data_IF_666413116223
#
_entry.id   IF_666413116223
#
_cell.length_a   1.000
_cell.length_b   1.000
_cell.length_c   1.000
_cell.angle_alpha   90.00
_cell.angle_beta   90.00
_cell.angle_gamma   90.00
#
_symmetry.space_group_name_H-M   'P 1'
#
loop_
_entity.id
_entity.type
_entity.pdbx_description
1 polymer ?
#
# COMPACT_ATOMS: atom_id res chain seq x y z
N UNK A 1 1.08 -10.25 -3.02
CA UNK A 1 1.19 -11.19 -1.62
C UNK A 1 -0.08 -11.89 -1.52
N UNK A 2 0.44 -13.27 -1.53
CA UNK A 2 -0.94 -14.32 -2.07
C UNK A 2 -0.93 -14.91 -0.27
N UNK A 3 -1.54 -14.27 0.65
CA UNK A 3 -2.09 -14.82 2.08
C UNK A 3 -3.74 -13.87 2.00
N UNK A 4 -4.08 -14.97 1.60
CA UNK A 4 -5.96 -15.31 2.02
C UNK A 4 -6.80 -14.15 1.43
N UNK A 5 -6.58 -14.13 0.14
CA UNK A 5 -7.94 -13.64 -1.02
C UNK A 5 -8.38 -12.23 -0.80
N UNK A 6 -7.42 -11.33 0.73
CA UNK A 6 -7.91 -9.89 0.35
C UNK A 6 -7.77 -9.53 -0.44
N UNK A 7 -8.24 -8.93 -0.89
CA UNK A 7 -8.13 -7.34 -1.64
C UNK A 7 -7.88 -6.19 -1.09
N UNK A 8 -6.70 -5.74 -1.11
CA UNK A 8 -6.28 -4.08 -0.23
C UNK A 8 -7.14 -2.93 -1.18
N UNK A 9 -7.64 -2.32 -0.36
CA UNK A 9 -7.94 -1.32 -0.53
C UNK A 9 -7.31 0.09 -0.53
N UNK A 10 -6.85 1.17 -1.52
CA UNK A 10 -6.26 1.60 -1.07
C UNK A 10 -6.96 3.49 -0.93
N UNK A 11 -6.46 3.86 0.17
CA UNK A 11 -7.14 5.20 0.66
C UNK A 11 -5.86 6.23 0.53
N UNK A 12 -6.32 7.45 0.03
CA UNK A 12 -5.40 8.56 0.03
C UNK A 12 -5.59 8.69 1.90
N UNK A 13 -4.13 9.53 2.64
CA UNK A 13 -4.26 10.41 3.53
C UNK A 13 -5.03 11.45 3.31
N UNK A 14 -4.75 12.26 2.50
CA UNK A 14 -5.63 13.24 2.05
C UNK A 14 -6.20 13.26 0.89
N UNK A 15 -8.05 13.23 1.74
CA UNK A 15 -9.00 12.99 0.18
C UNK A 15 -8.49 13.70 -1.31
N UNK A 16 -8.99 13.31 -2.57
CA UNK A 16 -9.00 14.03 -3.36
C UNK A 16 -10.34 14.63 -3.58
N UNK A 17 -10.41 15.98 -3.87
CA UNK A 17 -11.85 16.51 -4.27
C UNK A 17 -12.84 15.70 -4.99
N UNK A 18 -14.02 15.86 -4.78
CA UNK A 18 -15.39 14.41 -4.72
C UNK A 18 -15.44 14.42 -6.50
N UNK A 19 -14.55 15.21 -7.71
CA UNK A 19 -14.66 14.88 -8.87
C UNK A 19 -13.93 15.04 -9.55
N UNK A 20 -12.30 14.50 -8.97
CA UNK A 20 -11.31 14.28 -9.83
C UNK A 20 -10.90 12.93 -10.41
N UNK A 21 -10.40 13.29 -11.70
CA UNK A 21 -10.66 12.00 -12.64
C UNK A 21 -9.61 11.51 -12.19
N UNK A 22 -10.21 9.76 -11.66
CA UNK A 22 -9.84 8.87 -11.91
C UNK A 22 -8.94 8.02 -13.16
N UNK A 23 -7.58 7.54 -12.62
CA UNK A 23 -6.68 7.10 -13.85
C UNK A 23 -6.73 5.37 -13.18
N UNK A 24 -6.84 4.37 -14.29
CA UNK A 24 -6.33 3.23 -13.98
C UNK A 24 -4.56 2.70 -14.18
N UNK A 25 -4.46 2.68 -12.76
CA UNK A 25 -3.00 2.64 -12.27
C UNK A 25 -2.68 0.89 -12.01
N UNK A 26 -1.30 1.00 -11.89
CA UNK A 26 -0.50 -0.17 -11.48
C UNK A 26 0.27 0.68 -10.35
N UNK A 27 0.65 -0.11 -9.43
CA UNK A 27 1.27 -0.11 -7.82
C UNK A 27 2.42 -1.20 -7.82
N UNK A 28 3.53 -0.30 -7.73
CA UNK A 28 4.88 -1.95 -7.46
C UNK A 28 5.52 -1.17 -5.90
N UNK A 29 5.76 -2.22 -5.77
CA UNK A 29 6.48 -2.16 -4.31
C UNK A 29 7.70 -1.24 -4.72
N UNK A 30 8.77 -0.99 -3.70
CA UNK A 30 10.62 -0.63 -4.15
C UNK A 30 11.76 -1.43 -4.42
N UNK A 31 11.27 -2.87 -4.72
CA UNK A 31 12.02 -3.41 -4.86
C UNK A 31 12.69 -3.11 -6.46
N UNK A 32 13.69 -4.57 -7.15
CA UNK A 32 14.30 -3.58 -8.43
C UNK A 32 13.94 -5.01 -8.63
N UNK A 33 12.70 -6.20 -8.61
CA UNK A 33 12.31 -7.05 -9.17
C UNK A 33 10.71 -6.58 -9.98
N UNK A 34 10.71 -7.04 -11.35
CA UNK A 34 9.44 -6.53 -11.96
C UNK A 34 7.97 -7.30 -11.33
N UNK A 35 8.29 -8.38 -10.98
CA UNK A 35 7.46 -9.30 -9.66
C UNK A 35 6.75 -8.50 -8.03
N UNK A 36 7.41 -7.43 -7.79
CA UNK A 36 7.45 -6.51 -6.82
C UNK A 36 5.72 -5.63 -7.22
N UNK A 37 4.76 -6.06 -7.47
CA UNK A 37 3.58 -5.65 -8.05
C UNK A 37 2.57 -5.62 -6.58
N UNK A 38 2.01 -4.65 -5.96
CA UNK A 38 1.29 -4.14 -5.16
C UNK A 38 -0.19 -4.81 -5.79
N UNK A 39 -0.43 -3.90 -6.34
CA UNK A 39 -1.88 -4.05 -7.22
C UNK A 39 -1.71 -3.38 -8.91
N UNK A 40 -2.60 -3.95 -9.20
CA UNK A 40 -3.10 -3.98 -10.70
C UNK A 40 -4.52 -3.25 -11.34
N UNK A 41 -4.78 -2.44 -12.32
CA UNK A 41 -5.97 -2.15 -12.06
C UNK A 41 -6.64 -1.20 -11.37
N UNK A 42 -5.84 -0.97 -10.19
CA UNK A 42 -6.84 -0.39 -9.26
C UNK A 42 -7.06 1.39 -10.06
N UNK A 43 -8.31 2.27 -9.37
CA UNK A 43 -8.40 3.78 -9.84
C UNK A 43 -7.96 4.47 -8.79
N UNK A 44 -6.98 5.66 -9.31
CA UNK A 44 -6.53 6.84 -8.60
C UNK A 44 -6.78 7.71 -9.25
N UNK A 45 -6.77 8.76 -8.19
CA UNK A 45 -6.40 10.24 -8.87
C UNK A 45 -4.89 10.27 -9.61
N UNK A 46 -4.98 11.38 -9.86
CA UNK A 46 -3.29 11.91 -10.03
C UNK A 46 -2.75 12.13 -8.39
N UNK A 47 -1.23 11.10 -8.94
CA UNK A 47 -0.68 11.08 -7.25
C UNK A 47 0.94 11.90 -7.31
N UNK A 48 1.15 12.68 -6.79
CA UNK A 48 2.44 13.40 -6.63
C UNK A 48 3.54 12.60 -5.79
N UNK A 49 4.58 12.62 -5.60
CA UNK A 49 5.65 12.00 -5.10
C UNK A 49 5.47 13.26 -3.66
N UNK A 50 4.91 11.87 -2.08
CA UNK A 50 4.47 12.68 -1.25
C UNK A 50 3.54 12.44 -0.70
N UNK A 51 2.32 11.74 -1.92
CA UNK A 51 1.15 11.40 -1.57
C UNK A 51 1.36 10.27 -0.36
N UNK A 52 0.19 9.99 0.16
CA UNK A 52 0.22 8.74 1.39
C UNK A 52 -1.33 7.93 1.05
N UNK A 53 -0.56 6.63 0.57
CA UNK A 53 -1.95 5.38 0.51
C UNK A 53 -1.57 4.82 1.81
N UNK A 54 -3.15 4.78 2.30
CA UNK A 54 -3.21 3.90 3.63
C UNK A 54 -4.32 2.51 2.95
N UNK A 55 -3.14 1.31 3.13
CA UNK A 55 -4.18 0.16 3.07
C UNK A 55 -4.51 -0.37 4.52
N UNK A 56 -5.78 -0.30 5.05
CA UNK A 56 -6.32 -0.55 6.35
C UNK A 56 -6.25 -2.48 6.40
N UNK A 57 -6.65 -2.71 7.79
CA UNK A 57 -6.93 -4.01 8.00
C UNK A 57 -5.82 -5.12 7.50
N UNK A 58 -4.43 -4.60 7.55
CA UNK A 58 -2.96 -5.03 7.57
C UNK A 58 -2.30 -5.38 8.44
N UNK A 59 -3.04 -6.00 9.47
CA UNK A 59 -2.13 -6.74 10.93
C UNK A 59 -1.95 -8.21 10.58
N UNK A 60 -2.36 -9.34 9.91
CA UNK A 60 -2.43 -10.63 9.95
C UNK A 60 -1.68 -10.45 8.66
N UNK A 61 -0.65 -12.07 8.79
CA UNK A 61 0.03 -12.38 7.81
C UNK A 61 0.41 -11.18 6.92
N UNK A 62 1.36 -10.22 7.39
CA UNK A 62 1.95 -9.19 6.68
C UNK A 62 3.31 -9.45 7.37
N UNK A 63 3.66 -8.63 8.72
CA UNK A 63 5.05 -8.24 8.75
C UNK A 63 5.65 -9.52 9.34
N UNK A 64 4.53 -10.57 10.16
CA UNK A 64 4.97 -12.16 9.94
C UNK A 64 5.72 -13.00 8.98
N UNK A 65 5.34 -12.23 8.30
CA UNK A 65 6.04 -13.10 6.54
C UNK A 65 6.91 -11.93 6.23
N UNK A 66 7.20 -10.54 6.52
CA UNK A 66 8.32 -9.89 5.83
C UNK A 66 9.73 -10.53 5.92
N UNK A 67 10.24 -9.97 4.56
CA UNK A 67 12.02 -10.12 4.53
C UNK A 67 12.55 -8.88 4.27
N UNK A 68 13.79 -8.72 4.22
CA UNK A 68 15.07 -7.90 4.09
C UNK A 68 15.28 -7.62 2.75
N UNK A 69 14.50 -8.02 1.52
CA UNK A 69 15.09 -8.11 -0.15
C UNK A 69 15.24 -6.96 -0.26
N UNK A 70 16.17 -7.15 -1.00
CA UNK A 70 17.38 -6.20 -1.64
C UNK A 70 17.62 -4.69 -0.44
N UNK A 71 17.59 -5.60 0.95
CA UNK A 71 18.18 -4.27 1.89
C UNK A 71 17.24 -3.43 2.67
N UNK A 72 16.20 -3.76 1.83
CA UNK A 72 14.72 -2.66 3.08
C UNK A 72 14.73 -3.25 3.83
N UNK A 73 14.64 -2.22 5.37
CA UNK A 73 14.83 -2.40 6.54
C UNK A 73 13.12 -2.71 6.77
N UNK A 74 12.46 -3.21 7.74
CA UNK A 74 11.43 -3.19 8.18
C UNK A 74 10.45 -2.40 8.93
N UNK A 75 9.22 -2.18 8.94
CA UNK A 75 8.51 -0.70 9.32
C UNK A 75 8.41 -0.77 10.32
N UNK A 76 8.44 -0.22 11.30
CA UNK A 76 8.34 -0.06 12.86
C UNK A 76 6.94 -0.13 13.24
N UNK A 77 6.62 -0.86 14.02
CA UNK A 77 5.08 -1.11 14.05
C UNK A 77 4.67 -0.08 15.51
N UNK A 78 3.93 0.96 15.55
CA UNK A 78 3.48 1.92 16.48
C UNK A 78 2.32 1.48 17.42
N UNK A 79 2.35 1.38 18.35
CA UNK A 79 0.95 0.88 19.44
C UNK A 79 0.87 2.31 19.88
N UNK A 80 -0.86 2.14 19.10
CA UNK A 80 -1.39 3.49 20.25
C UNK A 80 -2.55 3.06 20.84
N UNK A 81 -2.93 3.54 22.17
CA UNK A 81 -3.83 2.98 23.19
C UNK A 81 -4.86 4.52 23.22
N UNK A 82 -6.35 4.39 23.05
CA UNK A 82 -7.12 5.50 23.74
C UNK A 82 -7.51 4.87 24.88
N UNK A 83 -7.38 5.74 25.75
CA UNK A 83 -8.12 5.39 27.07
C UNK A 83 -9.35 5.67 27.42
#
# INVERSE_FOLDING_TARGET
>A
IVFDKATPVFELLKPAPENEPLYKSVIFGQTCDSFDKIADGVYLPELVCGNWLIIRNHGAYTIASASRFNGFELEDVNYVFTF
#
